data_IF_823573803907
#
_entry.id   IF_823573803907
#
_cell.length_a   1.000
_cell.length_b   1.000
_cell.length_c   1.000
_cell.angle_alpha   90.00
_cell.angle_beta   90.00
_cell.angle_gamma   90.00
#
_symmetry.space_group_name_H-M   'P 1'
#
loop_
_entity.id
_entity.type
_entity.pdbx_description
1 polymer ?
#
# COMPACT_ATOMS: atom_id res chain seq x y z
N UNK A 1 -5.94 31.89 -9.85
CA UNK A 1 -6.02 32.44 -8.59
C UNK A 1 -4.31 31.22 -8.45
N UNK A 2 -4.98 30.02 -8.07
CA UNK A 2 -3.31 29.32 -7.69
C UNK A 2 -2.13 29.46 -8.25
N UNK A 3 -1.97 29.49 -9.60
CA UNK A 3 -0.58 29.82 -9.98
C UNK A 3 -0.21 31.36 -9.68
N UNK A 4 -1.04 32.33 -9.46
CA UNK A 4 -0.52 33.67 -9.04
C UNK A 4 -0.20 33.67 -7.37
N UNK A 5 -0.60 32.49 -6.66
CA UNK A 5 0.07 32.32 -5.28
C UNK A 5 1.20 31.70 -5.27
N UNK A 6 1.40 30.64 -6.27
CA UNK A 6 3.33 29.96 -6.49
C UNK A 6 4.15 30.96 -7.24
N UNK A 7 3.58 31.70 -8.05
CA UNK A 7 4.49 32.67 -8.67
C UNK A 7 5.25 33.58 -7.40
N UNK A 8 4.41 34.08 -6.51
CA UNK A 8 4.33 34.76 -5.75
C UNK A 8 3.89 34.93 -4.22
N UNK A 9 4.39 33.45 -3.66
CA UNK A 9 3.86 33.50 -2.63
C UNK A 9 4.44 34.10 -1.55
N UNK A 10 3.13 34.15 -0.43
CA UNK A 10 3.39 35.33 0.49
C UNK A 10 4.27 34.59 1.58
N UNK A 11 5.00 35.61 2.32
CA UNK A 11 5.92 35.12 3.20
C UNK A 11 5.77 34.20 4.14
N UNK A 12 4.57 34.27 4.62
CA UNK A 12 3.73 33.12 5.89
C UNK A 12 3.23 31.86 5.35
N UNK A 13 3.50 31.63 4.13
CA UNK A 13 2.47 30.58 3.70
C UNK A 13 3.65 29.08 2.49
N UNK A 14 3.56 28.38 3.46
CA UNK A 14 4.25 27.38 2.57
C UNK A 14 3.08 26.35 1.53
N UNK A 15 3.28 26.20 0.54
CA UNK A 15 2.36 25.69 -0.34
C UNK A 15 2.98 23.69 -0.36
N UNK A 16 1.82 22.78 -0.28
CA UNK A 16 2.79 21.41 -0.40
C UNK A 16 1.56 20.62 -1.58
N UNK A 17 1.91 20.51 -2.32
CA UNK A 17 0.90 19.76 -3.70
C UNK A 17 1.33 18.17 -3.35
N UNK A 18 0.57 17.72 -3.29
CA UNK A 18 0.15 15.81 -3.06
C UNK A 18 -0.57 15.22 -3.97
N UNK A 19 0.45 14.45 -4.65
CA UNK A 19 0.46 13.46 -6.17
C UNK A 19 0.45 12.26 -6.15
N UNK A 20 0.04 11.14 -6.78
CA UNK A 20 0.82 10.01 -6.92
C UNK A 20 0.74 10.06 -8.55
N UNK A 21 0.51 11.20 -9.13
CA UNK A 21 0.91 11.31 -10.58
C UNK A 21 0.96 12.79 -10.95
N UNK A 22 2.54 13.18 -11.13
CA UNK A 22 3.13 14.84 -11.49
C UNK A 22 2.35 15.36 -12.71
N UNK A 23 2.02 14.03 -13.90
CA UNK A 23 1.84 14.71 -15.38
C UNK A 23 0.89 15.46 -15.13
N UNK A 24 -0.46 15.42 -13.96
CA UNK A 24 -1.15 15.84 -14.18
C UNK A 24 -1.68 17.39 -14.20
N UNK A 25 -0.25 18.11 -13.29
CA UNK A 25 -0.32 19.20 -13.61
C UNK A 25 0.15 19.97 -14.65
N UNK A 26 -0.16 20.76 -14.94
CA UNK A 26 0.27 22.06 -15.61
C UNK A 26 1.88 22.31 -15.26
N UNK A 27 2.42 22.04 -16.66
CA UNK A 27 3.91 22.34 -16.78
C UNK A 27 4.67 23.44 -15.85
N UNK A 28 3.24 24.76 -15.93
CA UNK A 28 3.48 26.18 -14.82
C UNK A 28 3.62 26.03 -13.81
N UNK A 29 2.89 25.23 -13.22
CA UNK A 29 2.75 24.64 -11.77
C UNK A 29 4.15 23.97 -11.36
N UNK A 30 4.49 22.73 -12.27
CA UNK A 30 5.39 22.11 -11.76
C UNK A 30 6.87 23.10 -12.14
N UNK A 31 6.87 24.01 -13.02
CA UNK A 31 8.28 24.99 -13.38
C UNK A 31 8.12 25.91 -11.94
N UNK A 32 7.67 25.73 -11.25
CA UNK A 32 7.42 26.97 -10.04
C UNK A 32 7.99 26.08 -8.39
N UNK A 33 7.89 24.78 -8.75
CA UNK A 33 7.81 23.78 -7.28
C UNK A 33 8.85 23.27 -7.36
N UNK A 34 9.45 22.89 -5.93
CA UNK A 34 10.58 21.91 -5.65
C UNK A 34 9.74 20.37 -5.99
N UNK A 35 10.41 19.50 -7.15
CA UNK A 35 9.82 18.21 -6.90
C UNK A 35 10.83 17.48 -6.50
N UNK A 36 9.50 16.07 -5.13
CA UNK A 36 10.38 15.48 -4.23
C UNK A 36 9.57 14.80 -4.25
N UNK A 37 10.10 13.60 -5.31
CA UNK A 37 9.86 11.78 -5.14
C UNK A 37 9.97 11.42 -4.01
N UNK A 38 9.23 10.79 -3.45
CA UNK A 38 8.51 9.79 -2.12
C UNK A 38 8.78 8.24 -2.36
N UNK A 39 9.85 8.41 -2.56
CA UNK A 39 10.01 6.82 -3.57
C UNK A 39 10.01 5.44 -2.22
N UNK A 40 9.42 4.46 -2.25
CA UNK A 40 9.47 3.56 -1.30
C UNK A 40 10.88 3.17 -0.78
N UNK A 41 10.60 3.04 0.36
CA UNK A 41 11.81 2.96 1.24
C UNK A 41 12.48 1.27 1.37
N UNK A 42 13.34 1.24 1.75
CA UNK A 42 13.83 -0.50 1.87
C UNK A 42 13.28 -1.46 2.46
N UNK A 43 12.92 -2.67 2.94
CA UNK A 43 12.34 -3.65 3.54
C UNK A 43 12.73 -3.35 5.47
N UNK A 44 14.23 -3.37 4.73
CA UNK A 44 14.63 -3.33 6.13
C UNK A 44 14.68 -2.25 7.55
N UNK A 45 14.09 -1.03 6.55
CA UNK A 45 13.52 -0.07 7.44
C UNK A 45 11.72 0.47 7.61
N UNK A 46 11.20 -1.14 6.91
CA UNK A 46 10.02 -1.51 7.19
C UNK A 46 9.69 -2.20 7.97
N UNK A 47 10.64 -3.01 8.58
CA UNK A 47 10.99 -4.01 9.30
C UNK A 47 11.26 -3.55 10.38
N UNK A 48 12.30 -2.85 10.38
CA UNK A 48 12.61 -1.97 12.23
C UNK A 48 11.02 -0.94 12.28
N UNK A 49 10.86 -0.67 11.78
CA UNK A 49 9.31 0.54 12.07
C UNK A 49 8.80 -0.36 12.58
N UNK A 50 8.14 -1.63 12.16
CA UNK A 50 7.37 -2.61 12.74
C UNK A 50 7.72 -3.53 14.11
N UNK A 51 8.99 -3.80 14.09
CA UNK A 51 9.25 -4.48 15.43
C UNK A 51 9.15 -3.00 16.72
N UNK A 52 9.60 -2.09 16.28
CA UNK A 52 9.53 -0.90 17.18
C UNK A 52 8.17 -0.49 17.40
N UNK A 53 6.75 -0.77 16.69
CA UNK A 53 5.88 -0.54 17.31
C UNK A 53 4.70 -1.09 17.97
N UNK A 54 4.93 -2.61 16.76
CA UNK A 54 4.22 -3.35 17.14
C UNK A 54 4.81 -5.05 18.07
N UNK A 55 4.21 -5.48 18.59
CA UNK A 55 4.70 -6.61 19.24
C UNK A 55 4.17 -7.86 18.89
N UNK A 56 4.37 -8.45 17.08
CA UNK A 56 4.56 -9.33 16.70
C UNK A 56 5.93 -10.03 16.10
N UNK A 57 5.21 -11.58 15.74
CA UNK A 57 6.73 -12.74 15.41
C UNK A 57 7.17 -11.63 14.18
N UNK A 58 8.24 -12.51 13.99
CA UNK A 58 9.40 -12.42 13.47
C UNK A 58 9.22 -12.93 11.86
N UNK A 59 8.29 -13.79 11.73
CA UNK A 59 7.62 -14.13 10.25
C UNK A 59 6.67 -12.99 10.03
N UNK A 60 5.87 -12.49 11.35
CA UNK A 60 4.41 -11.58 10.76
C UNK A 60 5.30 -10.19 10.41
N UNK A 61 6.09 -9.90 10.95
CA UNK A 61 7.50 -8.92 10.35
C UNK A 61 7.34 -8.86 9.40
N UNK A 62 8.53 -9.93 9.03
CA UNK A 62 8.71 -10.01 7.58
C UNK A 62 7.86 -10.08 6.38
N UNK A 63 6.37 -10.56 6.96
CA UNK A 63 5.56 -10.76 5.93
C UNK A 63 5.27 -9.34 5.35
N UNK A 64 4.63 -8.52 6.99
CA UNK A 64 4.46 -7.63 6.59
C UNK A 64 5.38 -6.11 5.95
N UNK A 65 6.80 -6.53 5.95
CA UNK A 65 7.76 -5.56 5.19
C UNK A 65 7.67 -6.11 3.86
N UNK A 66 7.59 -7.19 3.70
CA UNK A 66 7.59 -8.08 2.10
C UNK A 66 6.34 -7.11 1.32
N UNK A 67 4.88 -7.60 1.89
CA UNK A 67 3.83 -7.04 1.48
C UNK A 67 3.68 -5.53 1.42
N UNK A 68 4.59 -4.64 2.09
CA UNK A 68 4.44 -3.09 2.52
C UNK A 68 5.23 -2.82 0.99
N UNK A 69 5.78 -3.12 0.16
CA UNK A 69 6.64 -2.51 -0.91
C UNK A 69 7.32 -1.31 -0.66
N UNK A 70 7.75 -1.22 0.06
CA UNK A 70 8.56 0.27 0.91
C UNK A 70 7.54 0.69 1.48
N UNK A 71 5.96 0.80 1.88
CA UNK A 71 4.97 1.61 1.56
C UNK A 71 4.05 1.58 3.46
N UNK A 72 4.99 1.84 4.47
CA UNK A 72 4.85 1.72 5.76
C UNK A 72 3.20 1.38 5.74
N UNK A 73 2.46 2.56 5.36
CA UNK A 73 1.04 2.50 5.53
C UNK A 73 0.30 0.73 5.19
N UNK A 74 0.51 0.58 4.12
CA UNK A 74 0.37 -0.76 3.59
C UNK A 74 0.82 -2.15 5.16
N UNK A 75 2.24 -1.71 5.58
CA UNK A 75 2.62 -2.84 6.66
C UNK A 75 1.78 -2.54 7.77
N UNK A 76 1.51 -1.82 8.02
CA UNK A 76 0.14 -0.95 9.64
C UNK A 76 -1.08 -2.00 9.00
N UNK A 77 -1.78 -2.06 7.82
CA UNK A 77 -2.83 -2.46 7.31
C UNK A 77 -2.46 -4.20 7.16
N UNK A 78 -1.59 -4.87 7.59
CA UNK A 78 -1.36 -6.30 7.80
C UNK A 78 -1.39 -6.42 9.38
N UNK A 79 -0.63 -5.34 10.53
CA UNK A 79 -0.67 -5.63 11.71
C UNK A 79 -1.99 -5.39 12.22
N UNK A 80 -2.61 -4.28 11.72
CA UNK A 80 -3.75 -4.00 12.41
C UNK A 80 -5.36 -4.40 11.93
N UNK A 81 -5.04 -4.91 10.92
CA UNK A 81 -6.49 -5.16 10.31
C UNK A 81 -6.45 -6.64 10.50
N UNK A 82 -7.96 -6.96 11.16
CA UNK A 82 -8.73 -8.61 11.26
C UNK A 82 -8.84 -8.90 9.81
N UNK A 83 -9.70 -7.91 9.58
CA UNK A 83 -10.19 -7.86 7.87
C UNK A 83 -9.13 -8.46 7.01
N UNK A 84 -7.79 -8.23 6.67
CA UNK A 84 -6.83 -8.54 6.14
C UNK A 84 -5.67 -9.81 6.64
N UNK A 85 -6.16 -10.08 7.81
CA UNK A 85 -5.84 -11.70 8.85
C UNK A 85 -6.60 -12.56 7.66
N UNK A 86 -7.78 -12.37 7.98
CA UNK A 86 -8.73 -12.96 6.65
C UNK A 86 -8.37 -13.52 5.84
N UNK A 87 -8.47 -12.12 4.76
CA UNK A 87 -7.53 -12.28 3.50
C UNK A 87 -6.53 -12.96 3.26
N UNK A 88 -5.47 -12.99 4.21
CA UNK A 88 -4.32 -14.12 4.14
C UNK A 88 -4.66 -15.21 4.00
N UNK A 89 -5.76 -15.67 5.42
CA UNK A 89 -5.86 -16.74 5.42
C UNK A 89 -6.44 -17.71 4.16
N UNK A 90 -7.73 -16.93 3.64
CA UNK A 90 -8.49 -16.81 2.31
C UNK A 90 -7.15 -17.57 0.96
N UNK A 91 -6.23 -16.54 1.03
CA UNK A 91 -5.52 -16.56 -0.63
C UNK A 91 -4.55 -17.86 0.03
N UNK A 92 -3.70 -17.85 1.69
CA UNK A 92 -3.10 -19.36 1.62
C UNK A 92 -3.48 -20.21 1.57
N UNK A 93 -4.99 -20.54 2.11
CA UNK A 93 -5.72 -21.54 1.69
C UNK A 93 -5.86 -22.15 0.32
N UNK A 94 -6.61 -20.86 -0.48
CA UNK A 94 -6.72 -21.45 -2.36
C UNK A 94 -5.16 -21.23 -2.78
N UNK A 95 -4.04 -21.40 -2.32
CA UNK A 95 -2.37 -21.29 -2.76
C UNK A 95 -1.80 -23.03 -2.04
N UNK A 96 -2.26 -23.13 -1.12
CA UNK A 96 -2.21 -24.46 -0.59
C UNK A 96 -3.05 -26.28 -1.54
N UNK A 97 -4.54 -25.79 -1.74
CA UNK A 97 -5.02 -26.61 -2.20
C UNK A 97 -6.16 -26.33 -3.61
N UNK A 98 -5.34 -25.19 -4.24
CA UNK A 98 -5.50 -24.97 -5.86
C UNK A 98 -5.72 -26.32 -6.70
N UNK A 99 -4.43 -27.37 -6.31
CA UNK A 99 -4.36 -28.42 -7.14
C UNK A 99 -5.43 -29.32 -7.15
N UNK A 100 -6.04 -29.26 -6.12
CA UNK A 100 -7.31 -30.51 -5.46
C UNK A 100 -8.78 -29.75 -5.38
N UNK A 101 -8.80 -28.37 -5.62
CA UNK A 101 -10.05 -27.56 -5.92
C UNK A 101 -10.68 -27.91 -6.83
N UNK A 102 -12.21 -28.15 -6.83
CA UNK A 102 -12.41 -27.74 -8.61
C UNK A 102 -12.62 -26.17 -8.80
N UNK A 103 -13.02 -25.80 -9.62
CA UNK A 103 -13.69 -25.12 -10.89
C UNK A 103 -14.55 -24.52 -10.14
N UNK A 104 -15.75 -25.23 -8.99
CA UNK A 104 -16.64 -24.48 -8.39
C UNK A 104 -16.35 -24.06 -7.43
N UNK A 105 -15.72 -24.45 -6.42
CA UNK A 105 -14.72 -24.41 -5.07
C UNK A 105 -14.10 -23.02 -5.37
N UNK A 106 -12.91 -22.81 -6.36
CA UNK A 106 -12.85 -21.84 -6.67
C UNK A 106 -13.37 -20.56 -6.80
N UNK A 107 -14.30 -20.53 -7.77
CA UNK A 107 -15.04 -19.84 -7.94
C UNK A 107 -16.25 -19.32 -6.40
N UNK A 108 -16.33 -20.01 -5.62
CA UNK A 108 -16.97 -19.73 -4.54
C UNK A 108 -16.08 -18.58 -3.87
N UNK A 109 -14.41 -18.79 -3.58
CA UNK A 109 -13.70 -18.55 -2.97
C UNK A 109 -12.92 -17.09 -3.46
N UNK A 110 -13.22 -16.63 -4.78
CA UNK A 110 -13.15 -15.34 -5.72
C UNK A 110 -14.19 -14.78 -5.46
N UNK A 111 -15.44 -15.69 -5.30
CA UNK A 111 -16.80 -14.43 -4.71
C UNK A 111 -16.48 -14.11 -3.30
N UNK A 112 -16.18 -14.74 -2.54
CA UNK A 112 -15.93 -14.40 -0.94
C UNK A 112 -15.08 -13.20 -1.17
N UNK A 113 -14.18 -13.54 -1.83
CA UNK A 113 -12.85 -12.32 -2.41
C UNK A 113 -13.77 -10.85 -2.36
N UNK A 114 -14.42 -11.13 -3.15
CA UNK A 114 -14.99 -10.01 -4.10
C UNK A 114 -16.34 -8.81 -2.79
N UNK A 115 -16.23 -9.68 -1.48
CA UNK A 115 -16.94 -8.87 -0.41
C UNK A 115 -16.37 -7.99 0.15
N UNK A 116 -14.69 -7.99 0.52
CA UNK A 116 -14.09 -7.28 0.69
C UNK A 116 -13.83 -5.93 -0.05
N UNK A 117 -13.34 -5.00 1.13
CA UNK A 117 -13.20 -3.67 0.45
C UNK A 117 -11.92 -3.37 -0.12
N UNK A 118 -11.18 -4.63 -0.37
CA UNK A 118 -9.86 -4.51 -0.45
C UNK A 118 -9.46 -4.49 -2.08
N UNK A 119 -8.44 -4.09 -2.56
CA UNK A 119 -8.17 -3.89 -4.50
C UNK A 119 -7.73 -5.40 -4.64
N UNK A 120 -8.06 -5.69 -5.54
CA UNK A 120 -7.26 -6.96 -6.43
C UNK A 120 -5.77 -7.21 -6.13
N UNK A 121 -5.06 -5.83 -6.51
CA UNK A 121 -3.59 -5.64 -6.21
C UNK A 121 -3.51 -6.46 -4.57
N UNK A 122 -4.30 -6.15 -3.87
CA UNK A 122 -3.35 -6.49 -3.14
C UNK A 122 -3.52 -8.26 -2.83
N UNK A 123 -4.47 -8.56 -3.31
CA UNK A 123 -4.73 -10.34 -3.11
C UNK A 123 -3.78 -11.06 -4.42
N UNK A 124 -3.29 -10.14 -5.30
CA UNK A 124 -1.82 -10.63 -6.38
C UNK A 124 -0.55 -10.13 -5.55
N UNK A 125 -0.62 -9.06 -4.43
CA UNK A 125 0.68 -8.92 -4.01
C UNK A 125 0.84 -10.17 -2.50
N UNK A 126 -0.03 -10.37 -2.21
CA UNK A 126 -0.43 -11.54 -1.01
C UNK A 126 0.10 -12.96 -1.76
N UNK A 127 -0.41 -12.69 -3.19
CA UNK A 127 0.44 -14.72 -3.85
C UNK A 127 2.30 -14.27 -4.54
N UNK A 128 2.82 -13.17 -4.60
CA UNK A 128 3.90 -12.86 -4.93
C UNK A 128 5.31 -13.16 -3.75
#
# INVERSE_FOLDING_TARGET
ALLKTIEEPPVYGIVIFLTTNADIFLQTILSRCVMLDLRPIKDSVVEEYIKSNYDISEYECRFAANFAQGKIGRAKTIVESTEFAHLKQDVMHVIKNAKEMSSAEIMSVVKDITNYKLTIDDYLDLMA
#
